data_IF_928938014932
#
_entry.id   IF_928938014932
#
_cell.length_a   1.000
_cell.length_b   1.000
_cell.length_c   1.000
_cell.angle_alpha   90.00
_cell.angle_beta   90.00
_cell.angle_gamma   90.00
#
_symmetry.space_group_name_H-M   'P 1'
#
loop_
_entity.id
_entity.type
_entity.pdbx_description
1 polymer ?
#
# COMPACT_ATOMS: atom_id res chain seq x y z
N UNK A 1 8.51 -3.73 -25.95
CA UNK A 1 8.09 -5.04 -25.81
C UNK A 1 8.39 -5.08 -24.02
N UNK A 2 9.43 -4.34 -23.70
CA UNK A 2 9.67 -4.10 -22.41
C UNK A 2 9.08 -3.28 -21.26
N UNK A 3 8.36 -2.22 -21.55
CA UNK A 3 7.60 -1.53 -20.72
C UNK A 3 6.46 -1.86 -20.12
N UNK A 4 6.18 -3.13 -20.69
CA UNK A 4 5.21 -3.93 -19.98
C UNK A 4 5.59 -4.59 -18.65
N UNK A 5 7.19 -5.13 -18.84
CA UNK A 5 7.70 -5.67 -17.62
C UNK A 5 7.84 -4.52 -16.41
N UNK A 6 8.02 -3.57 -16.75
CA UNK A 6 8.56 -2.49 -15.72
C UNK A 6 7.13 -2.09 -14.93
N UNK A 7 6.18 -2.04 -15.49
CA UNK A 7 4.61 -1.59 -14.83
C UNK A 7 4.19 -3.37 -14.37
N UNK A 8 4.19 -3.98 -14.73
CA UNK A 8 4.04 -5.61 -13.91
C UNK A 8 4.88 -5.62 -12.68
N UNK A 9 5.89 -5.13 -12.78
CA UNK A 9 6.69 -5.54 -11.49
C UNK A 9 6.60 -4.80 -10.60
N UNK A 10 6.20 -3.19 -11.07
CA UNK A 10 5.22 -2.31 -9.62
C UNK A 10 3.74 -2.68 -8.93
N UNK A 11 3.30 -3.18 -10.08
CA UNK A 11 1.82 -3.88 -9.28
C UNK A 11 2.27 -5.20 -8.49
N UNK A 12 3.35 -5.72 -8.70
CA UNK A 12 3.52 -6.65 -7.56
C UNK A 12 4.28 -6.95 -6.82
N UNK A 13 4.44 -5.30 -6.93
CA UNK A 13 5.41 -4.79 -5.52
C UNK A 13 4.25 -4.24 -5.04
N UNK A 14 3.31 -3.50 -4.70
CA UNK A 14 2.21 -3.06 -4.16
C UNK A 14 1.48 -4.59 -3.23
N UNK A 15 1.00 -5.02 -4.73
CA UNK A 15 0.56 -6.24 -3.89
C UNK A 15 0.87 -7.03 -3.11
N UNK A 16 2.55 -7.31 -3.07
CA UNK A 16 3.75 -7.22 -1.92
C UNK A 16 3.32 -6.63 -0.41
N UNK A 17 3.28 -5.35 -0.64
CA UNK A 17 3.15 -4.52 0.10
C UNK A 17 1.91 -4.34 0.79
N UNK A 18 0.71 -4.95 0.05
CA UNK A 18 -0.49 -4.95 0.86
C UNK A 18 -0.77 -6.27 1.60
N UNK A 19 -0.09 -7.18 1.12
CA UNK A 19 -0.61 -8.98 1.61
C UNK A 19 0.61 -8.96 2.20
N UNK A 20 1.79 -8.67 2.72
CA UNK A 20 2.36 -9.05 3.34
C UNK A 20 3.32 -7.66 4.35
N UNK A 21 3.48 -6.70 3.61
CA UNK A 21 4.14 -5.39 4.47
C UNK A 21 3.38 -5.00 5.68
N UNK A 22 2.51 -4.22 4.64
CA UNK A 22 1.26 -3.55 5.45
C UNK A 22 0.46 -4.55 6.87
N UNK A 23 0.36 -5.59 6.67
CA UNK A 23 0.23 -6.63 7.95
C UNK A 23 1.14 -6.62 8.82
N UNK A 24 2.20 -6.93 8.42
CA UNK A 24 3.45 -7.32 9.49
C UNK A 24 3.49 -5.60 10.31
N UNK A 25 3.52 -4.55 9.48
CA UNK A 25 3.73 -3.42 10.49
C UNK A 25 2.44 -2.98 11.66
N UNK A 26 1.55 -3.17 11.34
CA UNK A 26 0.29 -3.23 11.54
C UNK A 26 -0.12 -4.02 12.86
N UNK A 27 1.01 -5.04 12.78
CA UNK A 27 0.16 -6.12 13.54
C UNK A 27 1.81 -5.99 14.91
N UNK A 28 2.86 -5.37 14.51
CA UNK A 28 3.75 -4.88 15.37
C UNK A 28 3.28 -3.91 16.20
N UNK A 29 2.20 -2.89 15.77
CA UNK A 29 1.73 -2.02 16.73
C UNK A 29 0.90 -2.53 17.39
N UNK A 30 1.85 -2.92 18.83
CA UNK A 30 1.09 -3.60 20.13
C UNK A 30 1.44 -2.13 21.42
N UNK A 31 0.07 -2.09 22.06
CA UNK A 31 0.30 -0.68 23.21
C UNK A 31 -0.48 -1.69 24.51
N UNK A 32 0.68 -1.38 25.23
CA UNK A 32 0.51 -1.55 26.83
C UNK A 32 -0.47 -0.41 27.32
N UNK A 33 -1.89 -0.61 27.97
CA UNK A 33 -2.76 0.43 28.45
C UNK A 33 -2.08 0.87 30.26
N UNK A 34 -1.48 2.27 30.24
CA UNK A 34 -1.35 2.85 31.12
C UNK A 34 -2.47 3.64 31.70
N UNK A 35 -2.77 3.47 32.73
CA UNK A 35 -3.66 4.75 33.88
C UNK A 35 -2.80 5.01 34.79
N UNK A 36 -2.46 6.21 35.28
CA UNK A 36 -2.17 7.61 36.08
C UNK A 36 -0.78 7.00 36.11
N UNK A 37 -0.10 6.47 35.13
CA UNK A 37 1.35 6.17 34.77
C UNK A 37 2.03 4.79 35.32
N UNK A 38 0.57 3.92 35.46
CA UNK A 38 0.79 2.40 36.02
C UNK A 38 0.20 1.64 35.07
N UNK A 39 0.73 0.75 34.80
CA UNK A 39 0.53 -0.55 33.91
C UNK A 39 -1.02 -1.18 34.44
N UNK A 40 -1.96 -1.03 33.55
CA UNK A 40 -2.99 -1.56 33.83
C UNK A 40 -3.50 -3.09 33.79
N UNK A 41 -2.36 -4.09 33.24
CA UNK A 41 -1.93 -5.19 32.14
C UNK A 41 -2.96 -5.20 31.17
N UNK A 42 -2.91 -4.51 30.59
CA UNK A 42 -4.19 -4.18 29.35
C UNK A 42 -3.33 -3.73 28.35
N UNK A 43 -3.46 -4.92 27.22
CA UNK A 43 -2.64 -4.60 26.00
C UNK A 43 -3.85 -4.59 24.54
N UNK A 44 -3.66 -3.63 23.55
CA UNK A 44 -4.23 -3.16 22.50
C UNK A 44 -3.45 -3.53 21.80
N UNK A 45 -4.12 -4.31 20.55
CA UNK A 45 -3.30 -4.99 19.40
C UNK A 45 -4.35 -4.53 18.23
N UNK A 46 -3.96 -4.54 16.98
CA UNK A 46 -4.75 -4.26 16.00
C UNK A 46 -4.23 -5.08 14.92
N UNK A 47 -5.43 -5.62 13.85
CA UNK A 47 -5.14 -6.32 12.84
C UNK A 47 -5.45 -5.82 11.78
N UNK A 48 -5.15 -6.71 10.55
CA UNK A 48 -5.74 -5.76 9.12
C UNK A 48 -7.28 -7.01 9.16
N UNK A 49 -8.46 -6.31 9.13
CA UNK A 49 -9.50 -7.16 8.85
C UNK A 49 -9.68 -7.28 6.70
N UNK A 50 -9.56 -6.41 6.55
CA UNK A 50 -9.87 -6.06 5.31
C UNK A 50 -9.51 -4.46 4.57
N UNK A 51 -8.86 -5.01 3.19
CA UNK A 51 -8.65 -3.91 2.01
C UNK A 51 -9.93 -4.31 1.20
N UNK A 52 -11.16 -3.48 1.03
CA UNK A 52 -11.86 -3.57 0.05
C UNK A 52 -11.36 -3.02 -1.55
N UNK A 53 -12.33 -3.49 -2.39
CA UNK A 53 -12.51 -2.94 -3.34
C UNK A 53 -12.47 -1.43 -3.67
N UNK A 54 -12.06 -0.89 -4.96
CA UNK A 54 -12.63 0.53 -4.87
C UNK A 54 -14.10 0.71 -5.05
N UNK A 55 -13.84 1.96 -3.54
CA UNK A 55 -15.90 2.16 -3.15
C UNK A 55 -15.59 3.65 -2.87
N UNK A 56 -16.96 3.89 -2.58
CA UNK A 56 -17.22 5.21 -2.62
C UNK A 56 -18.13 5.32 -1.35
N UNK A 57 -18.57 6.40 -0.56
CA UNK A 57 -19.62 5.87 -0.10
C UNK A 57 -20.59 7.11 0.02
N UNK A 58 -21.86 6.55 -0.33
CA UNK A 58 -22.96 7.69 -1.03
C UNK A 58 -24.51 7.23 -0.07
N UNK A 59 -24.73 7.91 0.80
CA UNK A 59 -26.39 8.03 1.38
C UNK A 59 -25.74 6.93 2.60
N UNK A 60 -24.65 6.59 2.90
CA UNK A 60 -24.66 5.37 3.37
C UNK A 60 -24.38 4.18 3.36
N UNK A 61 -24.23 4.29 1.61
CA UNK A 61 -24.28 2.92 1.04
C UNK A 61 -23.04 2.62 0.57
N UNK A 62 -21.91 1.68 0.05
CA UNK A 62 -20.91 1.53 -0.39
C UNK A 62 -21.07 0.84 -2.12
N UNK A 63 -20.69 2.25 -2.56
CA UNK A 63 -20.86 1.83 -4.38
C UNK A 63 -19.71 1.44 -4.57
N UNK A 64 -19.32 0.86 -5.51
CA UNK A 64 -18.44 0.30 -6.73
C UNK A 64 -18.11 1.45 -7.56
N UNK A 65 -16.19 1.86 -7.59
CA UNK A 65 -16.26 2.92 -8.39
C UNK A 65 -15.35 2.14 -9.24
N UNK A 66 -15.17 2.49 -10.50
CA UNK A 66 -14.63 1.86 -11.78
C UNK A 66 -13.40 3.33 -12.25
N UNK A 67 -12.15 2.82 -12.35
CA UNK A 67 -11.44 4.53 -12.90
C UNK A 67 -11.84 5.18 -14.00
N UNK A 68 -12.69 4.88 -14.89
CA UNK A 68 -13.36 5.72 -15.45
C UNK A 68 -14.45 6.71 -14.86
N UNK A 69 -15.34 6.00 -13.69
CA UNK A 69 -16.00 6.78 -12.88
C UNK A 69 -14.93 7.92 -12.15
N UNK A 70 -13.70 7.82 -11.90
CA UNK A 70 -12.85 8.19 -10.72
C UNK A 70 -12.47 9.01 -11.82
N UNK A 71 -12.02 8.76 -13.04
CA UNK A 71 -11.56 10.31 -14.23
C UNK A 71 -12.45 11.08 -14.31
N UNK A 72 -13.84 10.59 -14.64
CA UNK A 72 -15.38 11.56 -15.11
C UNK A 72 -15.33 12.43 -14.08
N UNK A 73 -15.03 11.92 -12.59
CA UNK A 73 -16.10 12.63 -11.40
C UNK A 73 -15.16 13.28 -10.65
N UNK A 74 -13.75 13.58 -10.97
CA UNK A 74 -12.64 13.62 -9.77
C UNK A 74 -12.63 13.04 -8.37
N UNK A 75 -12.62 11.83 -8.79
CA UNK A 75 -12.58 10.86 -7.26
C UNK A 75 -11.34 10.08 -7.15
N UNK A 76 -10.68 9.87 -5.88
CA UNK A 76 -9.40 9.13 -5.92
C UNK A 76 -10.07 7.90 -5.92
N UNK A 77 -9.57 6.44 -6.94
CA UNK A 77 -9.89 4.98 -7.17
C UNK A 77 -9.28 4.71 -5.76
N UNK A 78 -9.66 4.15 -4.69
CA UNK A 78 -9.39 3.74 -3.58
C UNK A 78 -10.35 2.60 -2.56
N UNK A 79 -9.55 1.69 -2.42
CA UNK A 79 -10.43 0.82 -1.22
C UNK A 79 -10.69 1.77 0.48
N UNK A 80 -11.28 1.07 0.78
CA UNK A 80 -11.42 1.23 2.44
C UNK A 80 -10.75 0.04 3.06
N UNK A 81 -9.42 0.53 4.26
CA UNK A 81 -8.84 -0.11 4.92
C UNK A 81 -9.84 -0.19 6.44
N UNK A 82 -9.86 -1.75 6.49
CA UNK A 82 -10.74 -1.88 7.38
C UNK A 82 -9.55 -3.00 8.39
N UNK A 83 -9.66 -2.31 9.69
CA UNK A 83 -8.93 -2.52 10.97
C UNK A 83 -9.59 -3.54 11.96
N UNK A 84 -9.26 -4.67 12.62
CA UNK A 84 -9.46 -5.25 13.50
C UNK A 84 -8.99 -4.77 15.49
N UNK A 85 -9.53 -3.97 15.46
CA UNK A 85 -9.20 -3.47 17.70
C UNK A 85 -9.44 -4.09 18.41
N UNK A 86 -8.69 -5.05 19.03
CA UNK A 86 -8.73 -6.15 20.54
C UNK A 86 -8.04 -5.56 21.04
N UNK A 87 -8.67 -5.55 22.76
CA UNK A 87 -8.50 -5.38 24.04
C UNK A 87 -8.00 -6.82 24.61
N UNK A 88 -7.21 -6.64 25.14
CA UNK A 88 -7.15 -7.72 25.97
C UNK A 88 -6.20 -7.67 27.21
N UNK A 89 -6.90 -8.29 28.78
CA UNK A 89 -6.39 -7.85 29.95
C UNK A 89 -5.56 -9.55 30.50
N UNK A 90 -5.38 -9.46 30.64
CA UNK A 90 -3.92 -10.32 31.84
C UNK A 90 -4.61 -10.81 33.20
N UNK A 91 -5.63 -11.86 33.53
CA UNK A 91 -6.29 -12.15 34.42
C UNK A 91 -5.48 -13.59 34.93
N UNK A 92 -5.23 -13.76 36.17
CA UNK A 92 -5.04 -15.05 36.62
C UNK A 92 -3.65 -15.70 35.53
N UNK A 93 -2.38 -14.66 35.27
CA UNK A 93 -1.55 -15.03 34.15
C UNK A 93 -2.24 -15.33 32.76
N UNK A 94 -3.47 -15.80 32.30
CA UNK A 94 -4.16 -16.06 31.07
C UNK A 94 -4.36 -14.44 30.53
N UNK A 95 -4.25 -14.17 28.96
CA UNK A 95 -4.95 -13.32 28.33
C UNK A 95 -6.36 -13.64 27.81
N UNK A 96 -7.12 -12.20 28.65
CA UNK A 96 -8.53 -12.50 28.22
C UNK A 96 -8.73 -11.33 27.50
N UNK A 97 -9.45 -11.67 26.11
CA UNK A 97 -10.06 -10.61 25.27
C UNK A 97 -11.35 -10.28 26.45
N UNK A 98 -11.08 -8.46 26.27
CA UNK A 98 -12.41 -7.73 26.92
C UNK A 98 -13.46 -6.89 25.66
N UNK A 99 -12.87 -6.87 24.65
CA UNK A 99 -13.29 -5.81 23.01
C UNK A 99 -12.69 -6.69 22.15
N UNK A 100 -13.40 -6.50 21.37
CA UNK A 100 -12.91 -6.96 20.03
C UNK A 100 -13.79 -6.16 18.89
N UNK A 101 -13.62 -5.42 17.63
CA UNK A 101 -14.17 -4.83 17.12
C UNK A 101 -13.85 -4.47 16.07
N UNK A 102 -14.40 -4.53 14.71
CA UNK A 102 -13.67 -3.74 13.75
C UNK A 102 -13.88 -2.61 13.43
N UNK A 103 -13.19 -1.46 12.44
CA UNK A 103 -13.29 -0.17 11.94
C UNK A 103 -13.10 0.11 10.98
N UNK A 104 -13.36 0.78 10.07
CA UNK A 104 -12.66 1.32 9.10
C UNK A 104 -11.73 2.77 9.50
N UNK A 105 -10.41 2.57 9.27
CA UNK A 105 -9.22 3.08 9.18
C UNK A 105 -9.20 4.40 8.55
N UNK A 106 -9.58 4.15 7.20
CA UNK A 106 -9.00 4.87 6.16
C UNK A 106 -9.39 4.46 4.60
N UNK A 107 -9.39 6.00 3.96
CA UNK A 107 -9.21 5.29 2.22
C UNK A 107 -7.54 5.18 2.01
N UNK A 108 -7.09 3.83 1.21
CA UNK A 108 -6.00 3.53 0.76
C UNK A 108 -6.01 3.56 -0.86
N UNK A 109 -5.80 4.73 -1.95
CA UNK A 109 -5.25 4.45 -3.16
C UNK A 109 -4.88 2.97 -3.87
N UNK A 110 -5.50 2.42 -4.67
CA UNK A 110 -5.56 1.19 -5.20
C UNK A 110 -4.58 1.32 -6.81
N UNK A 111 -3.70 0.57 -6.57
CA UNK A 111 -2.63 0.69 -8.02
C UNK A 111 -4.06 0.09 -8.98
N UNK A 112 -3.91 0.48 -10.08
CA UNK A 112 -4.54 -0.19 -11.86
C UNK A 112 -3.56 -1.35 -11.80
N UNK A 113 -4.53 -2.46 -12.31
CA UNK A 113 -4.09 -3.42 -12.87
C UNK A 113 -3.87 -4.58 -11.14
N UNK A 114 -3.43 -3.95 -10.24
CA UNK A 114 -3.53 -4.87 -8.87
C UNK A 114 -4.55 -6.04 -8.77
N UNK A 115 -3.93 -6.96 -7.81
CA UNK A 115 -5.39 -7.89 -7.08
C UNK A 115 -6.66 -6.76 -6.80
N UNK A 116 -6.54 -5.80 -6.20
CA UNK A 116 -7.35 -5.24 -5.33
C UNK A 116 -8.23 -3.97 -6.38
N UNK A 117 -7.68 -4.56 -7.69
CA UNK A 117 -8.27 -3.42 -8.72
C UNK A 117 -9.58 -4.15 -9.58
N UNK A 118 -10.27 -3.67 -10.16
CA UNK A 118 -11.20 -4.23 -11.02
C UNK A 118 -10.73 -4.52 -12.29
N UNK A 119 -9.96 -3.95 -12.41
CA UNK A 119 -9.27 -4.03 -13.85
C UNK A 119 -8.43 -5.56 -13.76
N UNK A 120 -8.01 -6.20 -12.90
CA UNK A 120 -6.98 -7.24 -13.03
C UNK A 120 -7.47 -8.62 -13.23
N UNK A 121 -6.79 -8.90 -14.08
CA UNK A 121 -7.32 -10.49 -15.04
C UNK A 121 -8.53 -9.94 -16.01
N UNK A 122 -8.72 -9.15 -16.77
CA UNK A 122 -9.08 -8.63 -17.69
C UNK A 122 -8.51 -8.66 -19.07
N UNK A 123 -9.47 -9.44 -20.23
CA UNK A 123 -8.75 -9.21 -21.38
C UNK A 123 -8.96 -7.73 -21.99
N UNK A 124 -8.80 -8.10 -22.92
CA UNK A 124 -8.62 -6.08 -23.33
C UNK A 124 -10.45 -6.05 -23.95
N UNK A 125 -10.93 -6.81 -24.61
CA UNK A 125 -12.02 -7.08 -24.84
C UNK A 125 -13.22 -6.51 -23.64
N UNK A 126 -12.68 -7.06 -22.28
CA UNK A 126 -13.38 -6.66 -21.47
C UNK A 126 -13.01 -5.19 -20.99
N UNK A 127 -11.89 -4.93 -20.98
CA UNK A 127 -11.25 -3.39 -20.71
C UNK A 127 -11.84 -2.26 -21.62
N UNK A 128 -12.08 -2.67 -22.99
CA UNK A 128 -12.84 -1.66 -24.19
C UNK A 128 -14.86 -1.61 -23.77
N UNK A 129 -15.13 -2.93 -22.67
CA UNK A 129 -16.66 -3.06 -22.55
C UNK A 129 -16.80 -1.84 -21.19
N UNK A 130 -15.84 -2.17 -20.41
CA UNK A 130 -15.71 -1.27 -19.25
C UNK A 130 -15.73 -0.30 -19.37
N UNK A 131 -15.01 -0.10 -20.65
CA UNK A 131 -14.72 1.85 -20.96
C UNK A 131 -13.15 1.93 -20.67
N UNK A 132 -12.40 1.45 -20.68
CA UNK A 132 -10.83 1.06 -20.12
C UNK A 132 -9.76 0.94 -21.82
N UNK A 133 -8.37 1.97 -22.05
CA UNK A 133 -7.85 1.62 -22.74
C UNK A 133 -7.30 -0.52 -22.70
N UNK A 134 -7.50 -0.60 -24.02
CA UNK A 134 -6.89 -2.11 -23.86
C UNK A 134 -5.26 -2.15 -23.47
N UNK A 135 -4.67 -0.82 -24.22
CA UNK A 135 -3.58 -1.04 -24.28
C UNK A 135 -2.78 -0.09 -22.87
N UNK A 136 -3.78 -0.27 -21.70
CA UNK A 136 -2.93 0.59 -20.65
C UNK A 136 -1.93 -0.21 -20.23
N UNK A 137 -0.99 0.36 -19.77
CA UNK A 137 0.20 -0.64 -18.78
C UNK A 137 -0.45 -0.45 -17.37
N UNK A 138 -0.90 -0.32 -16.99
CA UNK A 138 -1.48 0.15 -15.44
C UNK A 138 -0.13 0.38 -15.06
N UNK A 139 0.19 0.31 -13.01
CA UNK A 139 0.79 0.26 -12.34
C UNK A 139 1.10 1.52 -11.94
N UNK A 140 -0.16 2.07 -11.65
CA UNK A 140 -0.25 4.06 -11.84
C UNK A 140 -1.47 4.28 -10.32
N UNK A 141 -1.65 5.17 -10.25
CA UNK A 141 -2.62 5.41 -8.69
C UNK A 141 -3.30 6.94 -9.92
N UNK A 142 -4.99 6.50 -9.39
CA UNK A 142 -5.65 7.97 -9.58
C UNK A 142 -5.90 8.35 -8.84
N UNK A 143 -5.49 10.13 -8.47
CA UNK A 143 -5.96 10.52 -7.19
C UNK A 143 -6.37 11.86 -8.03
N UNK A 144 -7.78 12.05 -7.54
CA UNK A 144 -8.44 13.20 -7.78
C UNK A 144 -8.25 13.33 -9.42
N UNK A 145 -8.48 12.04 -10.12
CA UNK A 145 -8.25 12.11 -11.36
C UNK A 145 -7.11 12.15 -12.40
N UNK A 146 -6.12 12.93 -11.65
CA UNK A 146 -4.61 12.67 -12.05
C UNK A 146 -4.19 11.23 -11.88
N UNK A 147 -3.16 10.95 -12.90
CA UNK A 147 -2.55 10.17 -12.97
C UNK A 147 -1.12 10.29 -11.82
N UNK A 148 -0.91 9.37 -10.78
CA UNK A 148 -0.03 9.48 -10.10
C UNK A 148 1.00 8.37 -9.95
N UNK A 149 2.32 8.22 -10.05
CA UNK A 149 3.33 7.39 -10.76
C UNK A 149 4.34 7.49 -9.57
N UNK A 150 4.79 6.27 -9.25
CA UNK A 150 5.78 5.54 -8.44
C UNK A 150 7.04 5.92 -9.02
N UNK A 151 8.44 6.74 -9.32
CA UNK A 151 9.61 6.76 -9.97
C UNK A 151 10.45 5.98 -9.01
N UNK A 152 11.10 4.85 -9.88
CA UNK A 152 12.59 4.36 -9.01
C UNK A 152 13.45 5.13 -10.21
N UNK A 153 14.00 5.39 -8.51
CA UNK A 153 15.50 6.19 -8.91
C UNK A 153 16.70 5.03 -8.81
N UNK A 154 17.30 4.88 -9.41
CA UNK A 154 19.14 3.97 -9.42
C UNK A 154 19.55 5.09 -8.96
N UNK A 155 20.00 5.26 -7.49
CA UNK A 155 20.90 6.23 -6.94
C UNK A 155 22.29 5.14 -7.29
N UNK A 156 23.00 5.58 -8.04
CA UNK A 156 24.73 5.97 -8.50
C UNK A 156 25.48 5.56 -7.36
N UNK A 157 25.95 4.70 -6.66
CA UNK A 157 27.06 4.92 -6.01
C UNK A 157 28.24 4.96 -6.61
N UNK A 158 28.97 6.09 -6.19
CA UNK A 158 30.00 6.74 -7.18
C UNK A 158 31.29 5.83 -6.41
N UNK A 159 31.68 5.03 -6.97
CA UNK A 159 32.60 4.39 -6.16
C UNK A 159 34.07 4.91 -6.53
N UNK A 160 34.73 5.67 -5.28
CA UNK A 160 36.12 6.31 -5.60
C UNK A 160 37.02 5.09 -5.90
N UNK A 161 37.66 5.93 -7.53
CA UNK A 161 38.87 5.19 -7.57
C UNK A 161 39.87 5.77 -7.09
N UNK A 162 40.86 4.56 -6.57
CA UNK A 162 42.14 4.77 -5.87
C UNK A 162 43.32 4.59 -6.98
N UNK A 163 44.06 5.73 -7.43
CA UNK A 163 45.07 5.27 -8.30
C UNK A 163 46.14 5.62 -7.42
N UNK A 164 47.08 4.47 -7.57
CA UNK A 164 48.39 4.38 -6.47
C UNK A 164 49.29 5.02 -7.40
N UNK A 165 49.75 6.23 -7.35
CA UNK A 165 50.97 7.17 -7.99
C UNK A 165 52.34 7.03 -6.83
N UNK A 166 53.36 7.15 -8.22
CA UNK A 166 54.50 7.23 -7.42
C UNK A 166 54.69 7.48 -6.03
N UNK A 167 54.26 8.69 -5.90
CA UNK A 167 54.14 9.08 -4.53
C UNK A 167 52.65 9.00 -3.61
N UNK A 168 52.38 8.07 -3.74
CA UNK A 168 51.26 7.06 -2.68
C UNK A 168 49.71 7.42 -3.44
N UNK A 169 48.90 6.99 -2.44
CA UNK A 169 47.49 6.71 -3.05
C UNK A 169 46.76 8.22 -3.23
N UNK A 170 46.62 8.30 -4.58
CA UNK A 170 46.03 9.51 -4.84
C UNK A 170 44.38 9.35 -5.05
N UNK A 171 43.44 9.82 -5.07
CA UNK A 171 42.13 9.61 -5.33
C UNK A 171 41.25 11.60 -6.16
N UNK A 172 41.80 11.33 -7.46
CA UNK A 172 42.04 12.14 -8.48
C UNK A 172 40.65 12.68 -8.53
N UNK A 173 39.56 11.09 -9.20
CA UNK A 173 38.19 11.28 -9.74
C UNK A 173 37.41 10.29 -9.07
N UNK A 174 35.77 11.49 -8.60
CA UNK A 174 34.61 10.72 -8.10
C UNK A 174 33.80 10.99 -9.66
N UNK A 175 33.87 10.00 -10.41
CA UNK A 175 32.94 9.73 -11.55
C UNK A 175 31.53 9.80 -10.92
N UNK A 176 30.81 10.90 -11.00
CA UNK A 176 29.57 11.08 -11.40
C UNK A 176 28.52 10.45 -12.71
#
# INVERSE_FOLDING_TARGET
ADDLGASRNIVDIFDDWVDNWMPKQIESQSFNVEKDGKETGERVQFRIHKLTKPIIIKDGKEINVLPKDCRAKNITYAGILKLNYQRSKIIDGKSKVIEDRNFSCGYIPIMLGSKYCYLHGKTPEQLLQMGECSSDPFGYFLIKSEMALITQEKARVSIPMVVTGKDGPTCPYTRQ
#
